data_IF_187457644071
#
_entry.id   IF_187457644071
#
_cell.length_a   1.000
_cell.length_b   1.000
_cell.length_c   1.000
_cell.angle_alpha   90.00
_cell.angle_beta   90.00
_cell.angle_gamma   90.00
#
_symmetry.space_group_name_H-M   'P 1'
#
loop_
_entity.id
_entity.type
_entity.pdbx_description
1 polymer ?
#
# COMPACT_ATOMS: atom_id res chain seq x y z
N UNK A 1 -17.39 7.59 5.15
CA UNK A 1 -15.93 6.76 6.10
C UNK A 1 -15.57 8.33 6.35
N UNK A 2 -14.84 7.95 7.80
CA UNK A 2 -14.62 8.97 8.70
C UNK A 2 -13.04 9.56 7.55
N UNK A 3 -12.92 9.33 6.61
CA UNK A 3 -11.06 9.54 6.39
C UNK A 3 -11.92 10.58 4.90
N UNK A 4 -12.94 9.90 4.04
CA UNK A 4 -13.74 10.76 3.15
C UNK A 4 -14.67 12.09 3.77
N UNK A 5 -14.66 12.16 4.90
CA UNK A 5 -15.26 13.21 5.28
C UNK A 5 -14.39 14.51 5.65
N UNK A 6 -13.14 13.90 6.35
CA UNK A 6 -12.03 14.25 6.35
C UNK A 6 -11.52 15.14 4.94
N UNK A 7 -11.29 14.01 4.06
CA UNK A 7 -11.23 14.91 2.41
C UNK A 7 -12.23 15.48 1.96
N UNK A 8 -13.89 15.52 2.13
CA UNK A 8 -14.60 16.62 1.58
C UNK A 8 -14.26 17.46 1.83
N UNK A 9 -14.14 17.64 3.31
CA UNK A 9 -14.21 19.01 4.23
C UNK A 9 -12.37 19.76 3.70
N UNK A 10 -11.80 19.19 2.55
CA UNK A 10 -10.18 20.14 2.05
C UNK A 10 -8.94 19.80 3.11
N UNK A 11 -9.30 18.75 4.59
CA UNK A 11 -8.34 18.65 5.36
C UNK A 11 -6.87 17.53 4.49
N UNK A 12 -7.33 17.10 3.60
CA UNK A 12 -6.17 16.12 3.17
C UNK A 12 -6.08 16.77 1.36
N UNK A 13 -4.56 17.00 1.29
CA UNK A 13 -4.65 17.26 -0.20
C UNK A 13 -4.72 15.93 -1.11
N UNK A 14 -4.92 16.16 -2.46
CA UNK A 14 -5.15 15.27 -3.18
C UNK A 14 -2.96 14.92 -4.02
N UNK A 15 -3.61 13.62 -4.72
CA UNK A 15 -4.29 12.70 -4.67
C UNK A 15 -4.05 12.00 -2.90
N UNK A 16 -5.70 11.55 -2.19
CA UNK A 16 -5.76 11.07 -1.07
C UNK A 16 -4.87 9.82 -1.17
N UNK A 17 -4.07 9.41 0.04
CA UNK A 17 -3.51 7.99 0.08
C UNK A 17 -4.22 7.11 1.07
N UNK A 18 -4.95 6.21 0.95
CA UNK A 18 -5.66 5.22 1.96
C UNK A 18 -5.23 3.52 2.40
N UNK A 19 -4.71 2.81 3.05
CA UNK A 19 -4.52 2.26 3.35
C UNK A 19 -5.32 0.98 4.18
N UNK A 20 -5.55 0.05 3.48
CA UNK A 20 -6.60 -0.70 3.87
C UNK A 20 -5.83 -1.57 4.66
N UNK A 21 -6.01 -1.83 5.85
CA UNK A 21 -5.47 -2.61 6.90
C UNK A 21 -5.81 -3.71 7.57
N UNK A 22 -5.50 -5.07 6.98
CA UNK A 22 -7.10 -5.97 6.97
C UNK A 22 -6.12 -7.43 7.96
N UNK A 23 -6.92 -7.66 8.80
CA UNK A 23 -6.77 -9.09 9.52
C UNK A 23 -6.12 -9.07 11.26
N UNK A 24 -6.31 -7.94 11.35
CA UNK A 24 -5.74 -7.12 12.86
C UNK A 24 -7.04 -7.80 13.70
N UNK A 25 -6.74 -8.46 15.02
CA UNK A 25 -8.01 -9.22 15.45
C UNK A 25 -9.25 -7.57 16.24
N UNK A 26 -10.64 -7.97 15.63
CA UNK A 26 -12.01 -7.58 15.87
C UNK A 26 -11.20 -6.22 14.77
N UNK A 27 -10.76 -6.12 13.56
CA UNK A 27 -11.10 -4.73 12.56
C UNK A 27 -11.56 -5.65 11.15
N UNK A 28 -11.38 -5.06 10.39
CA UNK A 28 -11.57 -6.06 8.53
C UNK A 28 -11.10 -6.98 8.57
N UNK A 29 -12.02 -8.36 8.12
CA UNK A 29 -10.93 -9.65 7.91
C UNK A 29 -10.67 -9.22 6.75
N UNK A 30 -9.05 -10.28 6.32
CA UNK A 30 -8.45 -10.43 5.68
C UNK A 30 -8.88 -11.23 4.39
N UNK A 31 -9.89 -10.96 3.73
CA UNK A 31 -10.86 -11.28 2.54
C UNK A 31 -10.92 -10.81 1.45
N UNK A 32 -10.79 -11.41 0.38
CA UNK A 32 -11.15 -10.72 -0.89
C UNK A 32 -12.19 -10.18 -1.03
N UNK A 33 -13.92 -10.22 -0.27
CA UNK A 33 -14.52 -9.61 -0.22
C UNK A 33 -14.53 -8.35 0.32
N UNK A 34 -13.53 -8.25 1.72
CA UNK A 34 -13.76 -7.18 2.58
C UNK A 34 -12.34 -6.57 1.43
N UNK A 35 -11.45 -7.10 1.15
CA UNK A 35 -10.70 -6.00 0.39
C UNK A 35 -11.28 -5.08 -0.94
N UNK A 36 -12.13 -5.99 -1.67
CA UNK A 36 -13.11 -5.42 -2.82
C UNK A 36 -13.78 -4.36 -2.25
N UNK A 37 -14.53 -4.55 -1.25
CA UNK A 37 -15.83 -3.83 -0.65
C UNK A 37 -14.87 -2.41 0.04
N UNK A 38 -13.64 -2.46 0.44
CA UNK A 38 -13.44 -1.43 1.29
C UNK A 38 -12.55 -0.39 0.33
N UNK A 39 -12.57 -1.17 -0.88
CA UNK A 39 -11.79 -0.02 -2.31
C UNK A 39 -12.95 0.30 -2.56
N UNK A 40 -13.76 -0.34 -3.14
CA UNK A 40 -15.30 0.25 -3.41
C UNK A 40 -16.75 1.99 -3.00
N UNK A 41 -15.82 1.69 -1.68
CA UNK A 41 -15.75 2.92 -0.60
C UNK A 41 -14.85 4.10 -0.99
N UNK A 42 -13.74 4.38 -1.45
CA UNK A 42 -12.78 5.22 -1.95
C UNK A 42 -13.26 6.04 -2.21
N UNK A 43 -13.07 7.32 -2.65
CA UNK A 43 -13.14 8.72 -3.22
C UNK A 43 -12.41 7.86 -4.21
N UNK A 44 -13.03 8.62 -5.32
CA UNK A 44 -13.06 8.52 -7.15
C UNK A 44 -11.51 9.58 -7.37
N UNK A 45 -10.56 8.88 -7.68
CA UNK A 45 -8.63 8.99 -7.95
C UNK A 45 -7.93 9.05 -6.55
N UNK A 46 -8.34 8.53 -5.48
CA UNK A 46 -7.47 8.13 -4.36
C UNK A 46 -6.57 6.95 -4.96
N UNK A 47 -4.98 7.27 -4.78
CA UNK A 47 -4.38 6.22 -4.72
C UNK A 47 -4.62 5.30 -3.43
N UNK A 48 -4.48 3.81 -3.54
CA UNK A 48 -4.80 3.16 -2.14
C UNK A 48 -3.86 2.34 -2.26
N UNK A 49 -3.49 1.08 -1.12
CA UNK A 49 -2.92 0.70 -0.59
C UNK A 49 -3.26 -0.50 0.02
N UNK A 50 -3.22 -2.01 -0.13
CA UNK A 50 -3.81 -3.54 0.98
C UNK A 50 -2.68 -3.78 1.23
N UNK A 51 -2.55 -4.35 2.86
CA UNK A 51 -1.94 -5.27 2.94
C UNK A 51 -2.80 -6.51 4.09
N UNK A 52 -2.47 -7.54 4.39
CA UNK A 52 -2.58 -8.55 5.37
C UNK A 52 -1.40 -9.01 6.46
N UNK A 53 -1.73 -9.06 7.54
CA UNK A 53 -1.23 -9.40 8.33
C UNK A 53 -0.45 -10.77 8.89
N UNK A 54 0.42 -11.38 8.88
CA UNK A 54 1.30 -12.86 9.25
C UNK A 54 0.89 -13.47 7.82
N UNK A 55 0.39 -14.46 7.91
CA UNK A 55 0.25 -15.74 6.73
C UNK A 55 -0.49 -15.20 5.50
N UNK A 56 -1.05 -13.78 5.92
CA UNK A 56 -1.90 -13.75 5.04
C UNK A 56 -1.33 -12.31 3.93
N UNK A 57 -0.30 -11.62 4.56
CA UNK A 57 0.64 -10.74 3.96
C UNK A 57 0.93 -10.99 2.39
N UNK A 58 1.48 -12.47 1.43
CA UNK A 58 1.05 -12.41 -0.02
C UNK A 58 -0.15 -12.76 -0.54
N UNK A 59 -0.86 -13.52 0.20
CA UNK A 59 -2.44 -13.12 -0.59
C UNK A 59 -3.09 -11.68 -0.34
N UNK A 60 -3.05 -11.14 -0.05
CA UNK A 60 -3.52 -9.88 0.30
C UNK A 60 -2.80 -9.17 -0.59
N UNK A 61 -1.12 -9.40 -0.31
CA UNK A 61 -0.72 -8.45 -1.47
C UNK A 61 -1.24 -8.57 -2.78
N UNK A 62 -1.64 -9.87 -3.38
CA UNK A 62 -2.01 -10.50 -4.82
C UNK A 62 -3.13 -9.64 -5.13
N UNK A 63 -4.45 -9.91 -4.01
CA UNK A 63 -5.30 -9.34 -3.93
C UNK A 63 -5.28 -7.70 -3.98
N UNK A 64 -4.69 -6.80 -3.99
CA UNK A 64 -4.42 -5.91 -3.96
C UNK A 64 -4.11 -5.52 -5.51
N UNK A 65 -3.07 -6.34 -6.06
CA UNK A 65 -2.34 -5.81 -7.42
C UNK A 65 -3.78 -6.47 -8.47
N UNK A 66 -4.14 -7.47 -8.02
CA UNK A 66 -5.44 -7.75 -8.67
C UNK A 66 -6.83 -6.73 -8.75
N UNK A 67 -6.74 -5.87 -8.19
CA UNK A 67 -7.78 -5.02 -7.75
C UNK A 67 -7.32 -3.84 -8.52
N UNK A 68 -5.94 -3.00 -8.80
CA UNK A 68 -5.48 -2.42 -9.15
C UNK A 68 -4.82 -0.84 -8.08
N UNK A 69 -4.64 -2.23 -6.88
CA UNK A 69 -4.19 -1.00 -5.74
C UNK A 69 -2.87 -1.44 -5.29
N UNK A 70 -2.07 -0.82 -4.58
CA UNK A 70 -0.51 -0.97 -4.08
C UNK A 70 -0.12 -1.79 -3.29
N UNK A 71 0.87 -2.27 -3.08
CA UNK A 71 1.00 -3.09 -2.27
C UNK A 71 1.84 -2.88 -1.15
N UNK A 72 1.49 -3.20 0.45
CA UNK A 72 2.85 -3.33 1.24
C UNK A 72 3.12 -4.77 2.12
N UNK A 73 4.45 -5.15 2.01
CA UNK A 73 4.73 -6.10 2.76
C UNK A 73 5.70 -5.44 3.56
N UNK A 74 6.11 -6.49 4.55
CA UNK A 74 7.93 -6.18 5.69
C UNK A 74 7.34 -7.09 7.36
N UNK A 75 8.17 -7.13 7.97
CA UNK A 75 8.72 -7.78 9.23
C UNK A 75 7.52 -7.20 9.91
N UNK A 76 7.09 -6.11 9.99
CA UNK A 76 6.09 -5.07 10.60
C UNK A 76 4.89 -5.74 10.61
N UNK A 77 4.48 -6.86 9.47
CA UNK A 77 3.03 -7.01 9.20
C UNK A 77 3.31 -8.93 9.36
N UNK A 78 4.83 -9.22 9.03
CA UNK A 78 4.83 -10.72 8.68
C UNK A 78 6.59 -10.97 9.07
N UNK A 79 6.43 -12.10 10.20
CA UNK A 79 7.77 -12.69 10.09
C UNK A 79 8.23 -13.60 9.69
N UNK A 80 7.55 -14.25 8.94
CA UNK A 80 7.79 -15.61 8.28
C UNK A 80 7.96 -15.59 6.67
N UNK A 81 9.22 -16.07 6.16
CA UNK A 81 8.94 -16.16 4.85
C UNK A 81 8.11 -17.65 4.60
N UNK A 82 7.67 -18.63 5.22
CA UNK A 82 6.67 -19.47 5.00
C UNK A 82 6.86 -20.77 6.54
N UNK A 83 6.27 -21.30 6.68
CA UNK A 83 5.95 -21.89 8.08
C UNK A 83 7.02 -22.61 8.63
N UNK A 84 7.69 -21.86 9.67
CA UNK A 84 8.89 -22.45 10.63
C UNK A 84 9.95 -21.82 9.78
N UNK A 85 9.89 -20.54 9.14
CA UNK A 85 11.24 -20.11 8.59
C UNK A 85 10.93 -18.29 8.56
N UNK A 86 11.86 -17.59 9.43
CA UNK A 86 11.77 -15.99 9.17
C UNK A 86 12.15 -15.66 8.26
N UNK A 87 11.40 -14.57 7.72
CA UNK A 87 12.10 -13.91 6.92
C UNK A 87 13.20 -12.38 7.00
N UNK A 88 13.65 -11.74 6.08
CA UNK A 88 14.34 -10.56 5.76
C UNK A 88 13.38 -10.01 5.08
N UNK A 89 13.40 -8.29 5.41
CA UNK A 89 12.66 -7.48 4.41
C UNK A 89 12.47 -7.57 2.88
N UNK A 90 14.29 -7.71 2.57
CA UNK A 90 14.23 -8.20 0.92
C UNK A 90 13.56 -9.57 0.71
N UNK A 91 13.66 -10.67 1.26
CA UNK A 91 12.87 -11.62 0.98
C UNK A 91 11.66 -11.68 0.75
N UNK A 92 10.84 -10.83 1.57
CA UNK A 92 9.38 -10.56 1.73
C UNK A 92 8.92 -9.69 0.79
N UNK A 93 10.14 -8.56 0.03
CA UNK A 93 9.85 -7.78 -1.29
C UNK A 93 10.09 -8.80 -2.73
N UNK A 94 11.10 -9.11 -2.45
CA UNK A 94 11.09 -9.94 -3.49
C UNK A 94 10.45 -10.84 -3.92
N UNK A 95 9.66 -11.38 -2.64
CA UNK A 95 8.45 -12.48 -3.21
C UNK A 95 7.04 -11.36 -3.58
N UNK A 96 6.89 -10.36 -2.85
CA UNK A 96 5.93 -9.55 -3.61
C UNK A 96 6.33 -8.76 -5.31
N UNK A 97 7.50 -8.99 -5.47
CA UNK A 97 7.86 -8.24 -7.03
C UNK A 97 7.65 -9.62 -8.07
N UNK A 98 8.28 -10.33 -7.39
CA UNK A 98 7.49 -11.72 -7.96
C UNK A 98 6.25 -12.06 -8.27
N UNK A 99 5.61 -11.90 -7.51
CA UNK A 99 3.87 -12.20 -7.26
C UNK A 99 3.64 -10.86 -8.36
N UNK A 100 3.85 -9.76 -8.68
CA UNK A 100 3.08 -8.44 -9.18
C UNK A 100 3.67 -8.61 -10.84
N UNK A 101 4.96 -8.96 -10.97
CA UNK A 101 5.69 -9.88 -12.07
C UNK A 101 5.13 -10.65 -12.75
N UNK A 102 4.76 -11.58 -12.42
CA UNK A 102 3.57 -12.65 -12.63
C UNK A 102 2.20 -12.23 -13.15
N UNK A 103 1.56 -11.34 -12.23
CA UNK A 103 0.64 -11.12 -12.85
C UNK A 103 0.38 -9.98 -14.41
N UNK A 104 1.44 -9.60 -14.74
CA UNK A 104 2.00 -8.64 -15.40
C UNK A 104 2.05 -7.25 -15.45
N UNK A 105 2.56 -7.10 -14.46
CA UNK A 105 2.44 -5.44 -13.73
C UNK A 105 4.24 -5.47 -13.18
N UNK A 106 4.56 -3.98 -13.26
CA UNK A 106 6.03 -3.87 -12.71
C UNK A 106 5.94 -3.00 -11.58
N UNK A 107 6.87 -3.38 -10.58
CA UNK A 107 6.75 -2.39 -9.34
C UNK A 107 7.35 -0.86 -9.28
N UNK A 108 7.10 0.17 -9.26
CA UNK A 108 7.33 1.59 -9.24
C UNK A 108 8.56 1.62 -8.61
N UNK A 109 9.57 2.67 -9.26
CA UNK A 109 10.45 2.81 -8.74
C UNK A 109 9.96 4.06 -7.69
N UNK A 110 11.41 4.26 -6.74
CA UNK A 110 10.57 6.03 -5.91
C UNK A 110 10.64 7.13 -6.66
N UNK A 111 10.94 7.61 -7.85
CA UNK A 111 10.75 8.50 -8.35
C UNK A 111 9.05 8.24 -8.90
N UNK A 112 8.70 7.53 -9.75
CA UNK A 112 7.49 6.80 -10.11
C UNK A 112 6.53 7.01 -8.88
N UNK A 113 6.96 6.63 -7.75
CA UNK A 113 5.64 6.32 -6.29
C UNK A 113 5.56 7.97 -6.17
N UNK A 114 6.68 8.37 -6.05
CA UNK A 114 6.60 10.34 -5.94
C UNK A 114 5.67 10.92 -6.87
N UNK A 115 5.95 10.40 -8.19
CA UNK A 115 5.14 11.16 -9.31
C UNK A 115 3.33 11.00 -8.82
N UNK A 116 3.06 9.45 -8.88
CA UNK A 116 1.58 9.04 -8.18
C UNK A 116 1.21 9.39 -6.85
N UNK A 117 2.10 9.89 -5.67
CA UNK A 117 1.65 10.38 -5.01
C UNK A 117 1.52 11.79 -4.73
N UNK A 118 2.03 12.32 -6.00
CA UNK A 118 2.35 13.81 -5.72
C UNK A 118 3.05 14.38 -4.78
N UNK A 119 4.18 13.82 -4.26
CA UNK A 119 5.37 14.17 -3.37
C UNK A 119 6.26 14.98 -4.22
N UNK A 120 7.19 15.91 -3.52
CA UNK A 120 7.92 16.55 -4.02
C UNK A 120 9.64 15.53 -4.82
N UNK A 121 10.00 16.00 -5.33
CA UNK A 121 11.84 15.50 -5.63
C UNK A 121 12.00 15.63 -4.55
N UNK A 122 13.01 14.33 -4.08
CA UNK A 122 13.81 14.15 -3.44
C UNK A 122 14.92 15.13 -2.89
N UNK A 123 15.14 16.23 -2.72
CA UNK A 123 16.30 17.56 -2.34
C UNK A 123 16.01 18.63 -2.78
N UNK A 124 14.76 18.82 -2.87
CA UNK A 124 14.13 20.09 -3.78
C UNK A 124 13.87 21.14 -2.76
N UNK A 125 13.44 20.67 -1.37
CA UNK A 125 13.29 21.37 -0.19
C UNK A 125 14.72 21.81 0.12
N UNK A 126 15.90 21.02 0.11
CA UNK A 126 16.74 22.14 0.48
C UNK A 126 17.30 22.99 -0.27
N UNK A 127 17.20 23.20 -1.64
CA UNK A 127 17.22 24.12 -2.41
C UNK A 127 16.32 25.47 -1.80
N UNK A 128 14.95 25.42 -1.61
CA UNK A 128 13.98 26.16 -1.20
C UNK A 128 14.36 27.20 0.12
N UNK A 129 15.14 26.34 0.98
CA UNK A 129 15.50 26.72 2.35
C UNK A 129 16.91 27.15 2.73
N UNK A 130 17.52 26.97 1.89
CA UNK A 130 19.38 27.56 1.38
C UNK A 130 19.21 28.90 0.87
N UNK A 131 17.99 29.27 0.57
CA UNK A 131 17.42 30.34 -0.74
C UNK A 131 16.95 31.39 0.29
N UNK A 132 16.32 31.26 1.75
CA UNK A 132 15.49 32.10 2.23
C UNK A 132 16.52 32.34 3.69
#
# INVERSE_FOLDING_TARGET
LLANHFHEQGLFADPPLYQLVLGVKWAAPATSHTMTYMRDLLPSGAVWAGFGISRLQMPMAAQAVLLGGNVRVGLEDNLYLRRGEFATNVQLVERAMQIIQLLGEEPASPAEARAILGLPVKGSDRATKAAA
#
